data_IF_708803364448
#
_entry.id   IF_708803364448
#
_cell.length_a   1.000
_cell.length_b   1.000
_cell.length_c   1.000
_cell.angle_alpha   90.00
_cell.angle_beta   90.00
_cell.angle_gamma   90.00
#
_symmetry.space_group_name_H-M   'P 1'
#
loop_
_entity.id
_entity.type
_entity.pdbx_description
1 polymer ?
#
# COMPACT_ATOMS: atom_id res chain seq x y z
N UNK A 1 -10.05 1.34 -14.66
CA UNK A 1 -11.11 2.69 -14.57
C UNK A 1 -12.09 2.70 -13.07
N UNK A 2 -12.68 1.44 -13.30
CA UNK A 2 -13.74 1.08 -11.97
C UNK A 2 -12.91 0.72 -10.90
N UNK A 3 -11.64 -0.12 -11.03
CA UNK A 3 -11.15 -0.25 -9.61
C UNK A 3 -10.55 1.25 -9.01
N UNK A 4 -9.72 2.07 -9.80
CA UNK A 4 -9.54 3.55 -9.57
C UNK A 4 -10.70 3.81 -8.80
N UNK A 5 -11.98 3.87 -9.54
CA UNK A 5 -13.00 4.98 -9.03
C UNK A 5 -13.50 4.46 -7.42
N UNK A 6 -13.56 2.87 -7.15
CA UNK A 6 -13.43 2.15 -6.27
C UNK A 6 -12.63 2.36 -4.88
N UNK A 7 -11.32 2.52 -5.29
CA UNK A 7 -10.40 2.63 -4.38
C UNK A 7 -10.35 4.19 -4.33
N UNK A 8 -10.47 4.84 -5.01
CA UNK A 8 -10.93 6.51 -4.41
C UNK A 8 -12.20 6.28 -3.74
N UNK A 9 -13.31 6.37 -4.16
CA UNK A 9 -14.40 6.30 -3.34
C UNK A 9 -14.27 5.47 -1.66
N UNK A 10 -13.44 4.45 -1.09
CA UNK A 10 -13.01 3.98 -0.35
C UNK A 10 -12.45 4.94 0.75
N UNK A 11 -11.15 5.55 -0.06
CA UNK A 11 -10.39 6.56 0.88
C UNK A 11 -11.01 7.34 0.92
N UNK A 12 -11.97 8.09 0.06
CA UNK A 12 -12.98 9.23 0.40
C UNK A 12 -13.43 9.47 1.67
N UNK A 13 -14.00 7.75 2.58
CA UNK A 13 -14.63 7.80 3.44
C UNK A 13 -14.27 7.92 4.71
N UNK A 14 -12.50 7.79 4.57
CA UNK A 14 -11.40 7.90 5.22
C UNK A 14 -11.27 9.47 5.26
N UNK A 15 -11.02 10.10 4.00
CA UNK A 15 -10.64 11.76 4.27
C UNK A 15 -11.98 12.07 4.68
N UNK A 16 -13.34 11.73 4.56
CA UNK A 16 -14.48 12.33 5.52
C UNK A 16 -14.41 12.73 6.49
N UNK A 17 -14.03 11.29 7.42
CA UNK A 17 -13.94 11.85 8.54
C UNK A 17 -13.33 11.90 9.37
N UNK A 18 -11.99 12.45 8.78
CA UNK A 18 -11.20 12.75 9.43
C UNK A 18 -11.36 14.30 9.04
N UNK A 19 -11.82 14.89 7.51
CA UNK A 19 -12.50 16.33 7.69
C UNK A 19 -13.80 16.52 9.06
N UNK A 20 -14.29 16.16 8.65
CA UNK A 20 -15.39 16.58 9.43
C UNK A 20 -15.63 15.81 11.23
N UNK A 21 -14.81 14.57 11.57
CA UNK A 21 -14.64 14.22 12.84
C UNK A 21 -13.47 14.33 13.26
N UNK A 22 -12.36 14.89 12.54
CA UNK A 22 -11.25 14.95 13.01
C UNK A 22 -10.56 13.90 13.51
N UNK A 23 -11.19 12.31 13.14
CA UNK A 23 -10.60 10.96 13.07
C UNK A 23 -9.06 11.21 13.17
N UNK A 24 -8.69 10.05 13.65
CA UNK A 24 -7.37 9.40 13.38
C UNK A 24 -7.46 8.51 12.34
N UNK A 25 -6.84 9.47 10.92
CA UNK A 25 -6.64 8.47 9.92
C UNK A 25 -5.84 7.23 9.76
N UNK A 26 -5.50 6.55 10.42
CA UNK A 26 -4.78 5.38 10.77
C UNK A 26 -5.58 4.67 11.14
N UNK A 27 -6.13 4.77 12.14
CA UNK A 27 -7.12 3.86 12.79
C UNK A 27 -8.03 3.86 12.18
N UNK A 28 -8.71 4.77 11.54
CA UNK A 28 -10.14 4.41 10.25
C UNK A 28 -9.82 3.67 9.26
N UNK A 29 -8.30 3.45 8.75
CA UNK A 29 -8.04 2.94 7.56
C UNK A 29 -7.64 1.59 7.86
N UNK A 30 -7.30 1.23 9.22
CA UNK A 30 -7.39 -0.08 9.21
C UNK A 30 -8.35 -0.60 9.71
N UNK A 31 -9.26 -0.12 10.34
CA UNK A 31 -10.87 -0.60 10.35
C UNK A 31 -11.25 -0.82 9.26
N UNK A 32 -11.27 0.20 8.33
CA UNK A 32 -11.68 -0.58 7.08
C UNK A 32 -11.23 -1.55 6.24
N UNK A 33 -9.92 -1.77 6.76
CA UNK A 33 -9.49 -2.84 5.89
C UNK A 33 -9.80 -4.07 6.29
N UNK A 34 -10.58 -4.10 7.32
CA UNK A 34 -11.36 -5.20 8.08
C UNK A 34 -12.79 -5.64 7.46
N UNK A 35 -13.32 -4.48 7.09
CA UNK A 35 -14.24 -4.01 6.66
C UNK A 35 -14.51 -4.38 5.50
N UNK A 36 -13.48 -4.13 4.59
CA UNK A 36 -13.30 -4.78 3.21
C UNK A 36 -13.07 -5.77 2.97
N UNK A 37 -12.06 -6.33 3.36
CA UNK A 37 -12.09 -7.88 3.66
C UNK A 37 -13.39 -8.44 3.80
N UNK A 38 -14.25 -8.22 5.25
CA UNK A 38 -14.96 -9.05 5.42
C UNK A 38 -16.49 -8.90 4.24
N UNK A 39 -16.68 -7.84 3.47
CA UNK A 39 -17.01 -7.24 2.50
C UNK A 39 -16.90 -8.36 1.33
N UNK A 40 -15.71 -8.22 0.84
CA UNK A 40 -15.15 -9.48 -0.10
C UNK A 40 -15.66 -11.04 0.15
N UNK A 41 -15.42 -11.04 1.46
CA UNK A 41 -15.59 -12.30 1.85
C UNK A 41 -17.13 -12.98 1.46
N UNK A 42 -17.68 -12.06 2.50
CA UNK A 42 -19.32 -12.18 2.04
C UNK A 42 -19.94 -12.06 0.56
N UNK A 43 -19.28 -11.55 -0.34
CA UNK A 43 -19.44 -11.34 -1.61
C UNK A 43 -18.85 -12.72 -2.47
N UNK A 44 -17.49 -13.27 -2.16
CA UNK A 44 -17.05 -14.44 -2.38
C UNK A 44 -17.93 -15.62 -2.35
N UNK A 45 -18.27 -15.63 -0.96
CA UNK A 45 -19.13 -16.74 -0.26
C UNK A 45 -20.51 -16.90 -0.70
N UNK A 46 -20.78 -15.49 -0.81
CA UNK A 46 -23.04 -15.62 -1.27
C UNK A 46 -23.23 -15.32 -2.75
N UNK A 47 -23.34 -13.85 -3.09
CA UNK A 47 -23.91 -13.57 -4.37
C UNK A 47 -22.76 -13.93 -5.83
N UNK A 48 -21.49 -13.57 -5.65
CA UNK A 48 -20.79 -13.78 -6.36
C UNK A 48 -19.91 -15.13 -6.91
N UNK A 49 -20.56 -16.18 -5.87
CA UNK A 49 -19.92 -17.71 -5.98
C UNK A 49 -20.06 -18.21 -7.32
N UNK A 50 -19.33 -19.04 -7.61
CA UNK A 50 -19.47 -19.67 -9.01
C UNK A 50 -19.79 -20.73 -8.82
N UNK A 51 -21.15 -21.05 -9.00
CA UNK A 51 -22.16 -22.34 -8.76
C UNK A 51 -21.63 -24.13 -9.73
N UNK A 52 -20.56 -23.65 -10.68
CA UNK A 52 -20.35 -24.89 -11.13
C UNK A 52 -18.42 -25.03 -10.24
N UNK A 53 -17.68 -24.21 -9.36
CA UNK A 53 -16.90 -24.28 -8.64
C UNK A 53 -16.76 -25.43 -7.40
N UNK A 54 -17.41 -26.14 -7.46
CA UNK A 54 -17.09 -27.41 -6.80
C UNK A 54 -17.13 -27.26 -5.21
N UNK A 55 -17.99 -26.05 -4.88
CA UNK A 55 -18.29 -25.53 -3.64
C UNK A 55 -16.99 -24.55 -2.94
N UNK A 56 -15.88 -24.44 -3.87
CA UNK A 56 -14.68 -23.37 -3.79
C UNK A 56 -15.37 -22.02 -3.04
N UNK A 57 -14.55 -20.91 -2.50
CA UNK A 57 -15.24 -19.80 -2.45
C UNK A 57 -13.83 -19.22 -3.56
N UNK A 58 -14.70 -18.90 -4.57
CA UNK A 58 -14.26 -17.78 -5.91
C UNK A 58 -15.30 -17.90 -6.87
N UNK A 59 -14.98 -16.86 -7.68
CA UNK A 59 -15.91 -15.93 -8.12
C UNK A 59 -15.79 -16.74 -9.56
N UNK A 60 -16.67 -16.70 -11.01
CA UNK A 60 -16.38 -17.14 -12.15
C UNK A 60 -15.13 -16.64 -12.42
N UNK A 61 -14.01 -16.69 -13.22
CA UNK A 61 -13.01 -16.79 -14.15
C UNK A 61 -13.50 -15.83 -14.63
N UNK A 62 -12.74 -14.51 -14.88
CA UNK A 62 -12.83 -13.03 -15.82
C UNK A 62 -12.80 -13.48 -17.53
N UNK A 63 -13.67 -13.05 -18.25
CA UNK A 63 -13.30 -13.54 -19.64
C UNK A 63 -12.33 -13.15 -20.43
N UNK A 64 -11.58 -13.75 -20.93
CA UNK A 64 -10.34 -13.48 -22.02
C UNK A 64 -10.27 -12.09 -22.50
N UNK A 65 -11.31 -11.36 -22.56
CA UNK A 65 -11.45 -9.95 -22.87
C UNK A 65 -11.05 -9.24 -22.16
N UNK A 66 -11.52 -9.56 -20.64
CA UNK A 66 -11.11 -8.77 -19.39
C UNK A 66 -9.95 -8.79 -18.39
N UNK A 67 -9.29 -10.25 -19.09
CA UNK A 67 -8.09 -10.40 -18.20
C UNK A 67 -6.69 -9.24 -18.96
N UNK A 68 -6.04 -8.84 -18.41
CA UNK A 68 -5.02 -7.87 -18.86
C UNK A 68 -4.07 -8.86 -19.35
N UNK A 69 -3.34 -8.39 -20.99
CA UNK A 69 -2.65 -9.19 -21.00
C UNK A 69 -1.21 -9.47 -20.90
N UNK A 70 -0.26 -10.57 -21.35
CA UNK A 70 0.96 -11.03 -21.10
C UNK A 70 1.80 -10.61 -22.13
N UNK A 71 2.64 -9.53 -21.63
CA UNK A 71 3.71 -8.92 -22.57
C UNK A 71 4.40 -10.06 -23.37
N UNK A 72 4.99 -10.96 -22.92
CA UNK A 72 5.38 -12.05 -23.84
C UNK A 72 4.93 -13.43 -23.09
N UNK A 73 4.70 -13.99 -24.31
CA UNK A 73 4.05 -15.79 -24.49
C UNK A 73 5.72 -16.18 -23.67
N UNK A 74 5.04 -17.31 -22.94
CA UNK A 74 6.30 -17.73 -21.84
C UNK A 74 6.89 -16.96 -20.15
N UNK A 75 6.53 -15.53 -20.06
CA UNK A 75 6.59 -14.81 -19.16
C UNK A 75 5.55 -14.74 -18.36
N UNK A 76 5.66 -14.72 -16.96
CA UNK A 76 4.55 -14.47 -16.33
C UNK A 76 4.52 -12.63 -16.09
N UNK A 77 4.77 -11.81 -16.92
CA UNK A 77 4.96 -10.53 -17.03
C UNK A 77 3.81 -9.93 -17.48
N UNK A 78 2.75 -9.14 -17.05
CA UNK A 78 1.46 -8.14 -18.00
C UNK A 78 1.91 -6.88 -17.85
N UNK A 79 0.82 -6.56 -18.72
CA UNK A 79 0.89 -4.93 -19.02
C UNK A 79 1.13 -3.85 -17.79
N UNK A 80 0.69 -4.78 -16.61
CA UNK A 80 0.50 -3.94 -15.11
C UNK A 80 2.07 -3.66 -15.00
N UNK A 81 2.73 -3.91 -14.81
CA UNK A 81 4.11 -3.59 -14.93
C UNK A 81 4.14 -2.27 -15.71
N UNK A 82 4.41 -2.27 -17.32
CA UNK A 82 4.23 -0.99 -17.99
C UNK A 82 3.17 0.16 -16.78
N UNK A 83 2.02 -0.30 -16.92
CA UNK A 83 1.10 0.72 -15.68
C UNK A 83 2.09 1.34 -14.47
N UNK A 84 2.85 0.33 -13.69
CA UNK A 84 2.72 0.55 -12.87
C UNK A 84 4.35 1.72 -12.59
N UNK A 85 5.23 1.67 -13.59
CA UNK A 85 6.48 2.24 -14.36
C UNK A 85 5.98 3.35 -14.85
N UNK A 86 4.98 3.41 -15.44
CA UNK A 86 3.99 4.86 -16.00
C UNK A 86 3.57 5.51 -15.26
N UNK A 87 3.15 5.14 -13.57
CA UNK A 87 2.64 5.87 -12.38
C UNK A 87 3.76 6.05 -11.84
N UNK A 88 4.92 5.72 -11.53
CA UNK A 88 6.01 6.01 -11.00
C UNK A 88 6.18 7.30 -12.06
N UNK A 89 6.32 7.50 -13.23
CA UNK A 89 7.00 8.67 -13.47
C UNK A 89 5.74 9.88 -13.52
N UNK A 90 4.59 9.74 -13.47
CA UNK A 90 3.63 10.13 -13.16
C UNK A 90 3.38 10.91 -11.72
N UNK A 91 3.60 10.30 -10.88
CA UNK A 91 3.91 10.92 -9.35
C UNK A 91 5.37 11.45 -9.37
N UNK A 92 6.21 10.84 -9.78
CA UNK A 92 7.52 11.80 -10.07
C UNK A 92 7.26 13.30 -10.38
N UNK A 93 6.39 13.34 -11.34
CA UNK A 93 6.38 14.71 -12.19
C UNK A 93 5.09 15.38 -11.10
N UNK A 94 4.58 14.73 -10.64
CA UNK A 94 3.35 15.73 -9.64
C UNK A 94 3.94 15.97 -8.79
N UNK A 95 4.93 15.59 -7.75
CA UNK A 95 5.56 15.83 -6.35
C UNK A 95 6.34 16.39 -6.99
N UNK A 96 7.60 16.37 -8.03
CA UNK A 96 8.48 17.09 -8.17
C UNK A 96 8.46 18.82 -9.25
N UNK A 97 7.61 18.45 -9.87
CA UNK A 97 7.46 19.91 -10.89
C UNK A 97 6.16 20.11 -10.97
N UNK A 98 5.02 19.82 -10.42
CA UNK A 98 3.55 20.51 -10.24
C UNK A 98 3.73 21.36 -9.23
N UNK A 99 2.77 22.40 -8.61
CA UNK A 99 2.76 23.22 -8.31
C UNK A 99 1.56 22.62 -6.62
N UNK A 100 1.02 21.34 -7.46
CA UNK A 100 0.34 20.65 -6.29
C UNK A 100 0.97 19.59 -5.29
N UNK A 101 1.90 19.06 -6.19
CA UNK A 101 3.07 18.66 -5.00
C UNK A 101 3.75 19.31 -4.46
N UNK A 102 4.33 20.69 -4.92
CA UNK A 102 5.08 21.66 -3.74
C UNK A 102 3.95 21.62 -2.71
N UNK A 103 2.54 21.66 -2.69
CA UNK A 103 1.64 22.16 -1.61
C UNK A 103 1.66 20.96 -1.26
N UNK A 104 1.74 19.66 -1.44
CA UNK A 104 1.66 18.37 -1.09
C UNK A 104 2.97 18.35 0.26
N UNK A 105 4.45 18.44 -0.48
CA UNK A 105 5.29 18.52 0.13
C UNK A 105 5.37 19.48 1.34
N UNK A 106 5.63 20.89 1.12
CA UNK A 106 5.49 22.36 2.48
C UNK A 106 4.02 21.97 3.42
N UNK A 107 3.04 20.99 2.93
CA UNK A 107 2.00 20.94 4.30
C UNK A 107 2.20 19.66 4.73
N UNK A 108 3.28 18.74 4.32
CA UNK A 108 3.51 17.57 5.42
C UNK A 108 4.47 18.12 5.92
N UNK A 109 5.97 18.77 5.61
CA UNK A 109 7.18 18.69 6.24
C UNK A 109 6.51 20.12 7.17
N UNK A 110 6.26 21.10 7.15
CA UNK A 110 5.81 22.01 7.60
C UNK A 110 4.53 22.80 8.06
N UNK A 111 3.58 22.28 8.56
CA UNK A 111 2.40 22.56 8.53
C UNK A 111 1.59 23.96 8.84
N UNK A 112 2.53 24.51 9.51
CA UNK A 112 2.15 26.04 10.28
C UNK A 112 2.81 27.03 9.10
N UNK A 113 4.19 26.61 8.44
CA UNK A 113 4.44 27.63 7.31
C UNK A 113 3.35 27.50 6.04
N UNK A 114 3.12 26.40 5.64
CA UNK A 114 2.08 26.43 4.53
C UNK A 114 0.86 27.05 5.05
N UNK A 115 0.25 26.85 6.09
CA UNK A 115 -1.09 27.90 6.66
C UNK A 115 -0.82 29.42 6.31
N UNK A 116 0.57 29.91 6.89
CA UNK A 116 1.06 30.66 6.80
C UNK A 116 1.08 31.45 4.96
N UNK A 117 1.16 30.70 4.25
CA UNK A 117 1.35 30.52 2.50
C UNK A 117 -0.36 30.86 2.13
N UNK A 118 -1.34 30.65 2.80
CA UNK A 118 -2.23 30.31 2.34
C UNK A 118 -2.86 29.02 1.69
N UNK A 119 -2.22 28.01 2.21
CA UNK A 119 -2.26 26.40 1.42
C UNK A 119 -3.16 25.62 2.25
N UNK A 120 -4.25 25.33 1.79
CA UNK A 120 -5.29 25.07 2.70
C UNK A 120 -5.39 23.43 2.67
N UNK A 121 -4.69 23.12 3.89
CA UNK A 121 -4.91 21.64 4.73
C UNK A 121 -5.76 20.89 4.28
N UNK A 122 -7.14 21.70 4.08
CA UNK A 122 -8.61 20.24 3.60
C UNK A 122 -7.83 19.98 2.44
N UNK A 123 -7.42 20.50 1.30
CA UNK A 123 -7.07 20.36 0.08
C UNK A 123 -6.40 18.90 0.41
N UNK A 124 -5.08 19.86 0.77
CA UNK A 124 -3.97 18.73 0.54
C UNK A 124 -4.04 17.14 1.29
N UNK A 125 -4.74 17.27 2.09
CA UNK A 125 -5.14 16.05 2.93
C UNK A 125 -6.56 15.21 1.44
N UNK A 126 -7.39 15.81 1.20
CA UNK A 126 -8.36 15.08 0.77
C UNK A 126 -7.50 14.23 -1.27
N UNK A 127 -6.37 15.09 -1.38
CA UNK A 127 -5.70 15.16 -2.51
C UNK A 127 -5.22 13.71 -2.51
N UNK A 128 -4.31 13.57 -1.31
CA UNK A 128 -3.30 13.00 -0.88
C UNK A 128 -3.95 11.81 -0.81
N UNK A 129 -5.27 11.61 0.11
CA UNK A 129 -5.75 10.53 0.29
C UNK A 129 -6.73 9.68 -0.91
N UNK A 130 -7.03 10.73 -1.59
CA UNK A 130 -7.71 10.16 -3.10
C UNK A 130 -6.62 9.67 -4.10
N UNK A 131 -5.49 10.28 -4.36
CA UNK A 131 -4.51 9.68 -5.15
C UNK A 131 -4.20 8.45 -4.64
N UNK A 132 -3.83 8.15 -3.27
CA UNK A 132 -3.41 7.27 -2.56
C UNK A 132 -4.61 5.85 -2.82
N UNK A 133 -5.83 6.11 -2.37
CA UNK A 133 -7.20 4.99 -2.74
C UNK A 133 -7.04 5.08 -4.09
N UNK A 134 -7.01 5.55 -5.31
CA UNK A 134 -7.06 5.68 -6.65
C UNK A 134 -5.70 4.73 -6.84
N UNK A 135 -4.34 4.77 -6.76
CA UNK A 135 -3.70 3.99 -7.13
C UNK A 135 -3.53 2.51 -6.27
N UNK A 136 -4.39 2.58 -4.74
CA UNK A 136 -4.24 1.46 -4.30
C UNK A 136 -5.28 0.40 -5.23
N UNK A 137 -6.53 1.24 -5.55
CA UNK A 137 -7.62 0.66 -6.27
C UNK A 137 -7.14 0.19 -7.70
N UNK A 138 -6.28 0.99 -8.15
CA UNK A 138 -5.62 0.20 -9.49
C UNK A 138 -4.72 -0.71 -9.52
N UNK A 139 -4.24 -1.12 -8.05
CA UNK A 139 -3.07 -1.89 -8.11
C UNK A 139 -4.15 -2.90 -7.94
N UNK A 140 -4.87 -2.95 -7.16
CA UNK A 140 -5.53 -4.47 -6.72
C UNK A 140 -6.56 -4.70 -8.01
N UNK A 141 -6.64 -4.22 -9.15
CA UNK A 141 -7.55 -4.23 -10.20
C UNK A 141 -6.57 -4.99 -11.05
N UNK A 142 -5.48 -3.90 -11.23
CA UNK A 142 -4.50 -5.59 -12.48
C UNK A 142 -4.19 -6.74 -11.39
N UNK A 143 -3.85 -7.13 -10.46
CA UNK A 143 -3.85 -7.53 -9.55
C UNK A 143 -4.88 -8.74 -9.69
N UNK A 144 -6.05 -8.77 -10.00
CA UNK A 144 -7.12 -9.42 -10.16
C UNK A 144 -7.25 -9.61 -11.51
N UNK A 145 -7.49 -8.85 -12.26
CA UNK A 145 -7.92 -9.26 -13.89
C UNK A 145 -6.28 -9.21 -14.68
N UNK A 146 -5.11 -9.44 -13.70
CA UNK A 146 -3.90 -9.85 -14.18
C UNK A 146 -3.26 -11.79 -14.16
N UNK A 147 -2.76 -11.83 -12.80
CA UNK A 147 -2.44 -12.79 -12.09
C UNK A 147 -3.67 -14.09 -12.25
N UNK A 148 -4.83 -13.56 -10.96
CA UNK A 148 -5.37 -14.18 -10.76
C UNK A 148 -6.37 -14.71 -11.56
N UNK A 149 -6.91 -13.99 -12.64
CA UNK A 149 -8.14 -13.75 -13.20
C UNK A 149 -9.77 -14.08 -12.48
N UNK A 150 -9.62 -13.99 -11.15
CA UNK A 150 -10.89 -14.26 -10.44
C UNK A 150 -10.67 -13.82 -8.98
N UNK A 151 -11.84 -13.14 -8.40
CA UNK A 151 -12.00 -12.76 -7.08
C UNK A 151 -11.94 -13.97 -6.39
N UNK A 152 -10.90 -14.08 -5.46
CA UNK A 152 -10.95 -15.47 -3.84
C UNK A 152 -10.56 -14.16 -2.63
N UNK A 153 -10.75 -14.91 -1.80
CA UNK A 153 -10.61 -14.18 -0.49
C UNK A 153 -9.59 -13.97 0.00
N UNK A 154 -8.24 -14.88 -0.82
CA UNK A 154 -7.04 -14.32 -0.34
C UNK A 154 -6.14 -13.55 -1.08
N UNK A 155 -7.45 -12.67 -2.31
CA UNK A 155 -6.66 -11.58 -2.81
C UNK A 155 -6.02 -10.42 -1.97
N UNK A 156 -6.19 -10.44 -0.91
CA UNK A 156 -5.43 -9.17 -0.28
C UNK A 156 -3.99 -9.57 0.56
N UNK A 157 -3.38 -10.31 0.49
CA UNK A 157 -2.10 -11.17 0.95
C UNK A 157 -1.46 -10.64 1.81
N UNK A 158 -1.99 -9.19 2.33
CA UNK A 158 -0.71 -8.41 2.90
C UNK A 158 -0.10 -7.23 2.07
N UNK A 159 -0.31 -7.48 0.91
CA UNK A 159 0.48 -6.65 -0.15
C UNK A 159 0.52 -5.12 0.30
N UNK A 160 -0.38 -4.51 0.86
CA UNK A 160 -0.82 -3.31 1.54
C UNK A 160 -0.22 -2.98 3.02
N UNK A 161 0.56 -3.68 3.81
CA UNK A 161 0.86 -3.49 4.86
C UNK A 161 2.57 -3.52 4.17
N UNK A 162 3.23 -4.46 3.08
CA UNK A 162 4.36 -4.85 2.91
C UNK A 162 4.67 -3.47 1.72
N UNK A 163 3.85 -2.94 0.94
CA UNK A 163 3.91 -1.20 0.90
C UNK A 163 4.02 -0.50 1.19
N UNK A 164 4.00 -0.94 3.15
CA UNK A 164 4.67 0.44 4.32
C UNK A 164 6.35 -0.07 3.84
N UNK A 165 6.56 -1.01 4.42
CA UNK A 165 8.00 -1.27 3.93
C UNK A 165 8.44 -0.92 2.84
N UNK A 166 7.87 -1.07 2.19
CA UNK A 166 8.26 -0.52 0.52
C UNK A 166 8.33 0.72 0.45
N UNK A 167 7.64 1.52 1.26
CA UNK A 167 7.79 2.87 0.55
C UNK A 167 9.35 3.57 2.04
N UNK A 168 9.18 3.07 2.90
CA UNK A 168 10.08 3.47 3.90
C UNK A 168 11.28 3.18 3.63
N UNK A 169 12.18 1.66 2.89
CA UNK A 169 13.00 1.16 2.69
C UNK A 169 13.48 2.50 1.20
N UNK A 170 12.36 2.75 0.02
CA UNK A 170 12.61 3.47 -0.76
C UNK A 170 12.88 5.08 -0.44
N UNK A 171 12.54 5.08 0.75
CA UNK A 171 13.04 6.67 1.12
C UNK A 171 12.04 7.64 0.73
N UNK A 172 10.44 7.15 0.72
CA UNK A 172 9.50 7.69 0.35
C UNK A 172 9.86 9.19 -1.27
N UNK A 173 10.51 8.30 -1.92
CA UNK A 173 11.08 8.84 -2.82
C UNK A 173 10.56 7.34 -4.39
N UNK A 174 9.72 8.14 -5.38
CA UNK A 174 9.18 7.44 -6.29
C UNK A 174 10.09 6.06 -6.57
N UNK A 175 11.77 6.62 -7.50
CA UNK A 175 12.69 5.98 -7.94
C UNK A 175 13.15 4.85 -6.91
N UNK A 176 12.79 5.14 -5.39
CA UNK A 176 13.52 4.42 -4.60
C UNK A 176 12.63 3.28 -4.31
N UNK A 177 11.07 2.95 -4.50
CA UNK A 177 9.86 2.59 -4.13
C UNK A 177 10.37 1.41 -5.21
N UNK A 178 10.99 2.14 -6.70
CA UNK A 178 10.50 0.85 -7.63
C UNK A 178 11.69 -0.32 -7.38
N UNK A 179 12.89 0.37 -6.72
CA UNK A 179 14.26 -0.57 -6.46
C UNK A 179 13.46 -1.61 -5.32
N UNK A 180 12.94 -0.58 -4.08
CA UNK A 180 12.72 -1.22 -3.02
C UNK A 180 11.46 -2.38 -3.13
N UNK A 181 10.73 -2.10 -4.28
CA UNK A 181 9.52 -3.00 -4.39
C UNK A 181 9.99 -4.59 -5.08
N UNK A 182 11.25 -4.40 -5.99
CA UNK A 182 11.84 -5.19 -6.61
C UNK A 182 12.23 -6.51 -5.76
N UNK A 183 13.13 -5.99 -4.75
CA UNK A 183 13.74 -6.39 -3.39
C UNK A 183 12.84 -7.19 -2.66
N UNK A 184 11.66 -6.39 -2.55
CA UNK A 184 10.75 -6.78 -1.51
C UNK A 184 10.37 -8.20 -2.13
N UNK A 185 9.73 -8.10 -3.85
CA UNK A 185 9.44 -9.03 -4.41
C UNK A 185 10.05 -10.40 -4.52
N UNK A 186 11.21 -10.16 -4.83
CA UNK A 186 12.33 -11.37 -4.40
C UNK A 186 12.19 -11.88 -3.04
N UNK A 187 11.85 -11.28 -1.60
CA UNK A 187 11.46 -11.90 -0.62
C UNK A 187 10.14 -12.66 -0.60
N UNK A 188 9.28 -12.45 -1.26
CA UNK A 188 8.03 -13.09 -1.63
C UNK A 188 8.18 -14.55 -2.23
N UNK A 189 9.20 -14.26 -3.24
CA UNK A 189 9.41 -15.32 -4.73
C UNK A 189 10.26 -16.64 -3.49
N UNK A 190 10.81 -15.97 -3.04
CA UNK A 190 11.80 -16.60 -2.04
C UNK A 190 11.53 -17.35 -1.13
N UNK A 191 10.60 -16.71 -0.42
CA UNK A 191 9.31 -17.30 0.79
C UNK A 191 8.72 -18.33 -0.06
N UNK A 192 8.31 -18.46 -1.14
CA UNK A 192 7.63 -19.05 -1.97
C UNK A 192 8.13 -20.52 -2.10
N UNK A 193 9.17 -20.25 -2.51
CA UNK A 193 10.50 -21.31 -3.38
C UNK A 193 10.54 -21.86 -1.44
N UNK A 194 11.38 -21.38 -0.52
CA UNK A 194 11.75 -22.00 0.62
C UNK A 194 10.47 -22.76 1.25
N UNK A 195 8.77 -22.03 1.38
CA UNK A 195 7.73 -23.15 1.61
C UNK A 195 7.43 -24.53 0.96
N UNK A 196 7.97 -23.81 -0.51
CA UNK A 196 8.05 -25.31 -1.38
C UNK A 196 8.78 -26.24 -1.54
N UNK A 197 10.29 -25.67 -1.16
CA UNK A 197 11.41 -26.81 -1.10
C UNK A 197 11.43 -27.13 -0.25
N UNK A 198 11.62 -26.01 1.13
CA UNK A 198 12.36 -26.91 2.45
C UNK A 198 11.34 -26.91 3.39
N UNK A 199 9.49 -26.94 3.25
CA UNK A 199 8.64 -27.50 4.00
C UNK A 199 8.51 -26.42 5.01
N UNK A 200 8.93 -25.00 4.84
CA UNK A 200 9.26 -24.08 6.21
C UNK A 200 7.49 -23.53 5.77
N UNK A 201 6.80 -23.23 7.04
CA UNK A 201 5.96 -22.61 7.31
C UNK A 201 5.27 -20.95 6.74
N UNK A 202 4.66 -20.80 5.45
CA UNK A 202 4.72 -19.38 5.24
C UNK A 202 4.73 -18.64 6.45
N UNK A 203 4.15 -18.08 7.72
CA UNK A 203 4.27 -17.34 8.79
C UNK A 203 6.23 -16.67 8.39
N UNK A 204 7.09 -17.60 8.18
CA UNK A 204 8.76 -17.34 8.18
C UNK A 204 8.48 -16.01 7.20
N UNK A 205 8.03 -15.53 6.10
CA UNK A 205 8.15 -14.84 5.53
C UNK A 205 7.70 -13.38 6.12
N UNK A 206 6.45 -13.60 6.81
CA UNK A 206 6.28 -12.29 7.56
C UNK A 206 6.51 -12.19 8.82
N UNK A 207 7.65 -13.07 9.23
CA UNK A 207 8.57 -12.99 10.44
C UNK A 207 9.57 -12.21 9.79
N UNK A 208 9.98 -12.29 8.77
CA UNK A 208 11.61 -11.31 8.22
C UNK A 208 10.98 -10.06 7.56
N UNK A 209 9.92 -9.74 6.98
CA UNK A 209 9.29 -8.98 6.82
C UNK A 209 8.86 -7.68 7.45
N UNK A 210 8.35 -8.05 8.72
CA UNK A 210 8.19 -7.23 9.91
C UNK A 210 9.62 -7.39 10.76
N UNK A 211 10.63 -8.06 11.19
CA UNK A 211 12.12 -7.59 11.46
C UNK A 211 12.85 -6.54 10.63
N UNK A 212 12.19 -6.97 9.23
CA UNK A 212 13.07 -5.84 8.54
C UNK A 212 12.57 -4.23 8.38
N UNK A 213 10.78 -4.15 8.92
CA UNK A 213 10.75 -3.16 8.92
C UNK A 213 10.98 -2.29 10.28
N UNK A 214 10.59 -3.27 11.28
CA UNK A 214 11.32 -2.78 12.48
C UNK A 214 12.94 -2.47 12.88
N UNK A 215 13.73 -3.11 12.12
CA UNK A 215 15.37 -2.82 12.13
C UNK A 215 15.05 -1.26 11.01
N UNK A 216 14.73 -1.55 10.08
CA UNK A 216 14.60 -0.11 9.14
C UNK A 216 14.15 1.52 10.14
N UNK A 217 13.22 1.43 11.21
CA UNK A 217 12.70 2.19 11.64
C UNK A 217 13.81 2.58 12.62
N UNK A 218 13.91 1.33 13.04
CA UNK A 218 14.82 1.33 14.42
C UNK A 218 16.22 2.36 14.10
N UNK A 219 16.54 1.95 12.71
CA UNK A 219 18.06 2.57 12.07
C UNK A 219 17.41 3.94 11.55
N UNK A 220 16.76 4.49 10.86
CA UNK A 220 15.93 6.07 10.91
C UNK A 220 15.99 6.81 11.86
N UNK A 221 15.45 6.04 13.01
CA UNK A 221 15.25 6.92 14.64
C UNK A 221 16.55 7.26 15.21
N UNK A 222 17.45 6.25 15.13
CA UNK A 222 19.40 6.11 15.38
C UNK A 222 20.00 7.40 14.40
N UNK A 223 19.54 7.39 13.39
CA UNK A 223 20.01 8.34 12.51
C UNK A 223 19.21 9.66 12.58
N UNK A 224 18.22 10.23 13.27
CA UNK A 224 17.80 11.26 13.06
C UNK A 224 17.75 11.89 14.63
N UNK A 225 17.88 10.70 15.54
CA UNK A 225 17.92 11.29 17.35
C UNK A 225 18.85 10.81 17.66
N UNK A 226 20.22 11.82 18.23
CA UNK A 226 21.49 11.15 19.05
C UNK A 226 20.70 10.33 20.44
N UNK A 227 21.31 9.08 20.99
CA UNK A 227 20.93 9.11 22.12
C UNK A 227 22.00 9.87 23.07
N UNK A 228 21.23 10.56 23.99
CA UNK A 228 22.04 10.95 25.04
C UNK A 228 22.07 10.09 26.47
N UNK A 229 22.69 9.41 26.82
CA UNK A 229 22.58 9.09 28.38
C UNK A 229 22.88 9.91 29.10
N UNK A 230 21.56 10.86 30.04
CA UNK A 230 21.85 11.64 31.30
C UNK A 230 22.35 10.87 31.95
N UNK A 231 23.47 10.90 33.01
CA UNK A 231 23.79 10.25 34.14
C UNK A 231 22.39 10.95 35.42
N UNK A 232 21.83 9.73 35.72
CA UNK A 232 20.41 10.12 37.28
C UNK A 232 21.30 11.31 38.13
N UNK A 233 21.36 12.38 38.03
CA UNK A 233 21.74 13.40 39.60
C UNK A 233 20.97 12.70 40.67
N UNK A 234 22.13 12.29 40.95
CA UNK A 234 22.13 11.93 42.45
C UNK A 234 21.40 12.90 43.42
N UNK A 235 20.64 13.45 43.46
CA UNK A 235 20.22 13.85 45.01
C UNK A 235 21.33 14.28 45.81
N UNK A 236 21.72 15.54 45.71
CA UNK A 236 22.12 16.35 47.39
C UNK A 236 21.21 16.24 47.51
N UNK A 237 20.79 15.10 48.80
CA UNK A 237 20.15 15.24 50.20
C UNK A 237 21.12 16.37 51.16
N UNK A 238 20.51 17.84 51.74
CA UNK A 238 21.01 18.44 52.26
C UNK A 238 19.50 18.98 53.49
#
# INVERSE_FOLDING_TARGET
LGGVLGGMAWAAIVALLRDRFNANEILVSLMLVYVAEQLLNYLVYGPWKDPQGYNFPQTITFLKSTQVPRLFPGFRVNVGVIIALLSVGVFWILLFRTYAGFQLQVGGLAPAAARYAGFSSRKALWTALLLSGGMAGLAGGLEVAGPLGQLTPHVPAGYGFAAIIVAFVGRLHPVGIVFSAILMSMFYIGGELAQSRLGLPKSLTGVFQGLLLFTLLACDTLIAYRVRWKPARRGVAA
#
